data_IF_503482956627
#
_entry.id   IF_503482956627
#
_cell.length_a   1.000
_cell.length_b   1.000
_cell.length_c   1.000
_cell.angle_alpha   90.00
_cell.angle_beta   90.00
_cell.angle_gamma   90.00
#
_symmetry.space_group_name_H-M   'P 1'
#
loop_
_entity.id
_entity.type
_entity.pdbx_description
1 polymer ?
#
# COMPACT_ATOMS: atom_id res chain seq x y z
N UNK A 1 14.41 12.49 21.60
CA UNK A 1 13.35 12.54 20.18
C UNK A 1 14.54 11.89 19.67
N UNK A 2 14.25 10.41 19.04
CA UNK A 2 15.23 9.15 18.58
C UNK A 2 14.40 8.69 17.85
N UNK A 3 13.57 8.77 16.87
CA UNK A 3 12.68 8.02 16.39
C UNK A 3 13.33 7.97 14.90
N UNK A 4 13.98 9.08 14.37
CA UNK A 4 14.71 9.07 13.02
C UNK A 4 16.18 8.47 12.92
N UNK A 5 16.48 7.53 13.18
CA UNK A 5 18.03 7.31 13.71
C UNK A 5 17.44 5.63 13.19
N UNK A 6 16.62 4.93 14.32
CA UNK A 6 16.32 4.04 13.90
C UNK A 6 15.14 3.40 12.81
N UNK A 7 14.32 3.95 12.12
CA UNK A 7 13.76 3.86 11.04
C UNK A 7 14.99 4.12 9.82
N UNK A 8 15.46 5.10 9.53
CA UNK A 8 16.24 5.04 8.60
C UNK A 8 17.17 3.41 8.91
N UNK A 9 17.75 2.94 9.65
CA UNK A 9 18.54 2.51 9.96
C UNK A 9 17.58 0.66 9.27
N UNK A 10 16.92 0.41 9.85
CA UNK A 10 15.23 -0.20 9.09
C UNK A 10 15.24 -0.63 8.00
N UNK A 11 14.53 0.62 7.35
CA UNK A 11 14.74 0.96 6.00
C UNK A 11 15.81 0.83 4.86
N UNK A 12 17.04 1.19 5.58
CA UNK A 12 18.33 0.35 5.11
C UNK A 12 18.10 -1.11 5.09
N UNK A 13 18.17 -1.60 6.09
CA UNK A 13 18.19 -3.29 5.98
C UNK A 13 17.38 -3.38 5.20
N UNK A 14 15.79 -3.30 5.13
CA UNK A 14 14.78 -3.79 4.06
C UNK A 14 14.56 -3.36 3.45
N UNK A 15 15.40 -2.25 2.55
CA UNK A 15 15.74 -1.31 0.61
C UNK A 15 17.07 -3.03 0.49
N UNK A 16 18.12 -2.53 1.05
CA UNK A 16 19.61 -3.63 1.18
C UNK A 16 18.97 -5.12 0.90
N UNK A 17 17.62 -5.78 1.37
CA UNK A 17 17.42 -7.28 1.61
C UNK A 17 16.66 -7.11 -0.15
N UNK A 18 15.64 -6.36 -0.57
CA UNK A 18 15.09 -6.01 -1.49
C UNK A 18 16.25 -6.04 -2.90
N UNK A 19 17.23 -5.35 -2.99
CA UNK A 19 18.33 -5.18 -3.81
C UNK A 19 19.22 -6.64 -3.82
N UNK A 20 19.35 -7.02 -2.90
CA UNK A 20 20.48 -8.69 -2.75
C UNK A 20 19.87 -9.40 -3.11
N UNK A 21 18.56 -9.56 -2.91
CA UNK A 21 18.00 -11.08 -3.22
C UNK A 21 18.29 -11.62 -4.60
N UNK A 22 17.84 -10.46 -6.01
CA UNK A 22 17.21 -10.82 -7.03
C UNK A 22 18.50 -10.30 -8.08
N UNK A 23 19.78 -9.85 -7.48
CA UNK A 23 20.54 -9.53 -8.90
C UNK A 23 21.24 -11.27 -9.61
N UNK A 24 20.57 -12.34 -9.10
CA UNK A 24 21.31 -13.48 -9.82
C UNK A 24 20.52 -14.32 -11.05
N UNK A 25 19.33 -13.12 -11.17
CA UNK A 25 18.45 -13.45 -12.50
C UNK A 25 18.89 -13.54 -13.84
N UNK A 26 18.83 -14.57 -15.12
CA UNK A 26 19.50 -14.78 -16.19
C UNK A 26 18.64 -13.01 -17.21
N UNK A 27 18.06 -12.47 -16.91
CA UNK A 27 18.11 -11.18 -17.19
C UNK A 27 18.61 -9.90 -16.37
N UNK A 28 20.02 -10.29 -16.81
CA UNK A 28 20.87 -9.29 -16.49
C UNK A 28 20.27 -7.80 -17.19
N UNK A 29 19.45 -6.85 -16.48
CA UNK A 29 18.84 -5.43 -17.33
C UNK A 29 17.58 -4.96 -16.98
N UNK A 30 16.84 -5.77 -16.83
CA UNK A 30 15.00 -5.55 -16.28
C UNK A 30 14.83 -5.57 -14.71
N UNK A 31 15.46 -4.42 -14.57
CA UNK A 31 16.12 -4.16 -12.56
C UNK A 31 14.23 -2.93 -12.54
N UNK A 32 13.83 -3.05 -11.28
CA UNK A 32 12.59 -1.57 -10.61
C UNK A 32 13.72 -0.09 -11.73
N UNK A 33 12.81 0.29 -11.76
CA UNK A 33 13.10 1.87 -11.61
C UNK A 33 14.05 2.45 -10.71
N UNK A 34 15.39 3.12 -10.84
CA UNK A 34 16.31 3.24 -10.04
C UNK A 34 15.96 5.02 -9.90
N UNK A 35 16.23 5.48 -8.84
CA UNK A 35 16.59 7.10 -9.16
C UNK A 35 16.91 7.82 -9.88
N UNK A 36 18.35 6.95 -10.78
CA UNK A 36 18.96 7.71 -11.63
C UNK A 36 17.75 7.68 -13.21
N UNK A 37 17.46 6.40 -13.20
CA UNK A 37 16.88 5.99 -14.34
C UNK A 37 15.28 6.79 -14.39
N UNK A 38 14.74 7.00 -13.45
CA UNK A 38 13.77 7.64 -13.31
C UNK A 38 14.23 9.03 -13.38
N UNK A 39 15.13 9.95 -12.89
CA UNK A 39 15.66 11.28 -13.43
C UNK A 39 15.70 11.56 -14.84
N UNK A 40 16.43 10.36 -15.69
CA UNK A 40 16.78 10.73 -16.99
C UNK A 40 15.92 10.47 -18.21
N UNK A 41 14.39 9.99 -17.28
CA UNK A 41 13.33 9.76 -17.93
C UNK A 41 12.56 10.49 -18.23
N UNK A 42 12.56 11.49 -17.28
CA UNK A 42 12.08 12.71 -16.87
C UNK A 42 12.65 13.67 -17.30
N UNK A 43 14.13 13.95 -17.43
CA UNK A 43 14.44 14.67 -18.69
C UNK A 43 14.23 14.40 -19.98
N UNK A 44 14.41 13.14 -20.15
CA UNK A 44 13.96 13.03 -21.89
C UNK A 44 12.89 13.27 -22.16
N UNK A 45 11.63 13.03 -21.12
CA UNK A 45 10.27 13.17 -21.60
C UNK A 45 9.62 15.04 -21.37
N UNK A 46 10.59 15.61 -21.22
CA UNK A 46 10.89 17.18 -20.62
C UNK A 46 11.22 17.74 -21.96
N UNK A 47 12.29 17.06 -22.73
CA UNK A 47 12.75 17.56 -23.85
C UNK A 47 11.63 17.46 -24.95
N UNK A 48 10.77 17.90 -25.09
CA UNK A 48 9.73 17.83 -26.55
C UNK A 48 11.14 17.39 -27.85
N UNK A 49 10.80 16.78 -28.57
CA UNK A 49 11.56 16.57 -29.48
C UNK A 49 12.65 15.54 -29.89
N UNK A 50 13.41 15.09 -28.55
CA UNK A 50 14.08 14.11 -28.84
C UNK A 50 13.79 12.69 -29.33
N UNK A 51 14.64 12.58 -29.46
CA UNK A 51 14.48 11.04 -30.19
C UNK A 51 15.07 10.03 -29.28
N UNK A 52 14.52 9.22 -28.88
CA UNK A 52 14.45 7.78 -27.60
C UNK A 52 15.35 7.13 -28.20
N UNK A 53 15.99 7.07 -29.37
CA UNK A 53 17.21 5.79 -29.68
C UNK A 53 18.37 6.48 -30.20
N UNK A 54 18.29 8.06 -29.74
CA UNK A 54 19.80 8.73 -29.63
C UNK A 54 20.23 9.63 -28.56
N UNK A 55 18.78 10.63 -28.49
CA UNK A 55 19.71 11.83 -27.03
C UNK A 55 19.42 10.69 -26.17
N UNK A 56 18.29 10.06 -25.73
CA UNK A 56 18.27 9.21 -24.57
C UNK A 56 19.49 8.26 -24.24
N UNK A 57 19.89 7.31 -24.95
CA UNK A 57 21.45 6.55 -25.69
C UNK A 57 21.85 7.13 -25.13
N UNK A 58 22.32 8.22 -25.65
CA UNK A 58 23.46 9.43 -25.81
C UNK A 58 23.82 10.19 -24.42
N UNK A 59 22.54 10.54 -23.85
CA UNK A 59 22.74 10.84 -21.88
C UNK A 59 23.02 9.91 -21.19
N UNK A 60 22.29 8.47 -21.41
CA UNK A 60 23.09 7.28 -20.91
C UNK A 60 24.61 7.23 -21.26
N UNK A 61 24.76 7.24 -21.90
CA UNK A 61 26.33 6.64 -22.82
C UNK A 61 27.23 7.93 -21.84
N UNK A 62 27.28 9.26 -21.85
CA UNK A 62 27.63 10.34 -21.58
C UNK A 62 27.77 9.74 -20.02
N UNK A 63 27.46 9.26 -19.17
CA UNK A 63 27.55 8.89 -17.82
C UNK A 63 28.38 8.40 -17.88
N UNK A 64 28.81 7.38 -18.69
CA UNK A 64 30.22 6.58 -18.37
C UNK A 64 29.89 5.20 -17.08
N UNK A 65 28.79 5.27 -17.04
CA UNK A 65 28.26 4.00 -15.74
C UNK A 65 28.06 2.71 -16.83
N UNK A 66 28.54 2.08 -17.69
CA UNK A 66 28.29 1.67 -18.99
C UNK A 66 27.92 0.17 -18.57
N UNK A 67 28.30 -0.09 -16.86
CA UNK A 67 27.99 -1.59 -16.54
C UNK A 67 26.02 -1.80 -16.17
N UNK A 68 25.47 -0.84 -15.98
CA UNK A 68 23.83 -0.48 -15.17
C UNK A 68 23.70 -0.14 -15.76
N UNK A 69 23.26 0.17 -17.35
CA UNK A 69 22.84 1.31 -18.70
C UNK A 69 21.60 -0.08 -18.98
N UNK A 70 20.42 -0.04 -19.05
CA UNK A 70 19.36 -0.55 -19.90
C UNK A 70 19.76 -1.03 -21.42
N UNK A 71 19.45 -2.15 -21.73
CA UNK A 71 19.25 -2.17 -23.55
C UNK A 71 18.74 -0.96 -24.07
N UNK A 72 19.27 -0.43 -25.50
CA UNK A 72 18.52 0.42 -26.29
C UNK A 72 16.89 0.04 -26.22
N UNK A 73 16.51 -1.10 -26.93
CA UNK A 73 15.56 -1.77 -26.84
C UNK A 73 14.39 -1.33 -25.40
N UNK A 74 15.09 -1.58 -24.43
CA UNK A 74 14.20 -1.69 -23.27
C UNK A 74 13.97 -0.44 -22.71
N UNK A 75 15.03 0.73 -22.98
CA UNK A 75 14.65 2.20 -22.62
C UNK A 75 13.44 3.12 -23.76
N UNK A 76 13.08 2.44 -25.14
CA UNK A 76 12.49 2.67 -25.43
C UNK A 76 11.23 2.24 -25.78
N UNK A 77 11.27 0.68 -24.97
CA UNK A 77 9.68 0.29 -24.65
C UNK A 77 9.21 1.21 -23.40
N UNK A 78 10.36 1.35 -22.22
CA UNK A 78 10.20 2.49 -21.24
C UNK A 78 9.43 3.82 -21.31
N UNK A 79 10.19 4.58 -22.95
CA UNK A 79 9.91 5.69 -23.24
C UNK A 79 8.15 6.01 -24.34
N UNK A 80 7.81 4.40 -24.61
CA UNK A 80 6.81 4.19 -24.89
C UNK A 80 5.02 4.25 -24.01
N UNK A 81 5.68 3.42 -22.84
CA UNK A 81 4.64 3.12 -21.94
C UNK A 81 4.69 4.12 -20.60
N UNK A 82 5.68 5.10 -20.64
CA UNK A 82 6.03 6.25 -19.40
C UNK A 82 5.57 7.37 -19.88
N UNK A 83 4.67 8.70 -19.44
CA UNK A 83 4.87 9.69 -19.67
C UNK A 83 5.02 10.50 -18.04
N UNK A 84 5.02 11.86 -18.50
CA UNK A 84 4.45 13.11 -17.29
C UNK A 84 4.01 13.26 -17.12
N UNK A 85 3.04 13.39 -15.53
CA UNK A 85 1.77 14.03 -15.18
C UNK A 85 2.02 15.87 -15.15
N UNK A 86 0.90 16.68 -14.35
CA UNK A 86 1.21 17.71 -14.32
C UNK A 86 2.22 18.13 -13.48
N UNK A 87 2.84 17.34 -12.51
CA UNK A 87 3.45 17.89 -10.96
C UNK A 87 4.78 17.25 -12.40
N UNK A 88 5.32 16.95 -13.23
CA UNK A 88 6.37 16.38 -13.53
C UNK A 88 6.80 14.80 -13.14
N UNK A 89 5.95 14.00 -12.58
CA UNK A 89 6.13 12.67 -12.38
C UNK A 89 6.20 11.43 -13.37
N UNK A 90 7.02 10.43 -13.34
CA UNK A 90 6.63 9.59 -14.17
C UNK A 90 5.45 8.81 -13.78
N UNK A 91 4.61 8.37 -14.56
CA UNK A 91 3.32 7.78 -14.43
C UNK A 91 3.25 6.65 -15.83
N UNK A 92 2.94 5.62 -15.40
CA UNK A 92 2.00 4.76 -16.50
C UNK A 92 1.01 5.13 -17.43
N UNK A 93 1.53 5.40 -18.45
CA UNK A 93 0.14 5.85 -19.57
C UNK A 93 -1.48 5.21 -19.50
N UNK A 94 -1.10 3.86 -19.58
CA UNK A 94 -2.25 2.96 -19.36
C UNK A 94 -3.39 3.14 -18.34
N UNK A 95 -2.83 3.59 -17.33
CA UNK A 95 -3.22 3.58 -16.07
C UNK A 95 -3.18 5.26 -14.91
N UNK A 96 -2.50 5.97 -15.60
CA UNK A 96 -1.97 7.02 -14.74
C UNK A 96 -1.53 6.79 -13.31
N UNK A 97 -0.72 5.53 -12.98
CA UNK A 97 -0.54 4.76 -11.64
C UNK A 97 1.09 5.67 -11.64
N UNK A 98 1.31 6.15 -10.34
CA UNK A 98 2.88 6.68 -10.35
C UNK A 98 3.82 5.77 -10.50
N UNK A 99 4.95 5.99 -11.25
CA UNK A 99 6.10 5.42 -11.34
C UNK A 99 7.17 5.54 -9.98
N UNK A 100 7.51 4.72 -9.19
CA UNK A 100 8.38 5.24 -7.74
C UNK A 100 9.78 4.76 -7.71
N UNK A 101 10.58 5.34 -8.01
CA UNK A 101 12.54 5.00 -8.05
C UNK A 101 12.43 4.42 -6.76
N UNK A 102 13.00 3.04 -6.50
CA UNK A 102 12.99 1.56 -5.77
C UNK A 102 13.50 2.03 -4.84
N UNK A 103 13.84 3.17 -4.48
CA UNK A 103 14.91 3.85 -3.23
C UNK A 103 13.81 4.31 -2.49
N UNK A 104 12.74 5.12 -3.29
CA UNK A 104 11.89 5.84 -1.98
C UNK A 104 10.29 4.51 -2.06
N UNK A 105 10.10 3.77 -2.35
CA UNK A 105 9.27 3.27 -2.73
C UNK A 105 8.32 2.55 -1.22
N UNK A 106 9.95 2.11 -0.07
CA UNK A 106 9.44 1.81 1.32
C UNK A 106 9.18 3.17 1.99
N UNK A 107 9.02 4.54 1.95
CA UNK A 107 9.11 5.42 2.72
C UNK A 107 8.11 6.02 1.91
N UNK A 108 7.32 5.48 0.81
CA UNK A 108 5.82 6.14 0.02
C UNK A 108 4.95 4.87 0.87
N UNK A 109 5.48 3.39 0.91
CA UNK A 109 4.67 2.70 1.56
C UNK A 109 4.28 3.16 3.13
N UNK A 110 5.25 3.43 3.49
CA UNK A 110 4.95 4.03 5.04
C UNK A 110 4.28 5.48 5.32
N UNK A 111 4.23 6.17 4.18
CA UNK A 111 3.95 7.37 4.53
C UNK A 111 2.19 7.00 4.31
N UNK A 112 1.79 5.49 3.15
CA UNK A 112 0.50 5.36 2.64
C UNK A 112 -0.21 4.69 4.46
N UNK A 113 0.92 3.85 4.96
CA UNK A 113 0.66 3.24 6.22
C UNK A 113 0.11 4.10 7.54
N UNK A 114 1.09 4.93 7.31
CA UNK A 114 0.62 6.22 8.62
C UNK A 114 -0.56 6.64 8.55
N UNK A 115 -1.20 7.19 7.28
CA UNK A 115 -1.84 7.96 7.15
C UNK A 115 -3.45 7.47 7.41
N UNK A 116 -3.67 6.51 8.28
CA UNK A 116 -5.09 5.94 8.31
C UNK A 116 -6.10 6.72 8.90
N UNK A 117 -6.98 6.07 9.02
CA UNK A 117 -8.24 6.99 9.65
C UNK A 117 -8.08 6.99 10.79
N UNK A 118 -8.49 7.97 11.65
CA UNK A 118 -8.69 8.68 13.54
C UNK A 118 -6.93 8.79 13.50
N UNK A 119 -6.01 9.28 12.56
CA UNK A 119 -4.86 8.97 13.46
C UNK A 119 -4.26 7.39 13.58
N UNK A 120 -4.66 6.55 13.41
CA UNK A 120 -4.45 5.37 13.45
C UNK A 120 -3.33 4.98 11.72
N UNK A 121 -2.70 4.04 12.24
CA UNK A 121 -2.13 3.24 10.72
C UNK A 121 -2.94 2.58 10.28
N UNK A 122 -3.01 2.09 9.00
CA UNK A 122 -3.80 1.20 7.77
C UNK A 122 -3.29 -0.26 8.47
N UNK A 123 -3.82 -0.94 8.57
CA UNK A 123 -3.92 -2.75 8.54
C UNK A 123 -2.97 -3.00 7.61
N UNK A 124 -2.09 -3.93 6.99
CA UNK A 124 -1.53 -5.06 5.84
C UNK A 124 -2.30 -4.22 4.53
N UNK A 125 -3.28 -4.94 4.75
CA UNK A 125 -4.81 -4.99 3.55
C UNK A 125 -4.89 -3.41 3.07
N UNK A 126 -5.56 -2.80 4.04
CA UNK A 126 -5.55 -1.26 4.08
C UNK A 126 -4.34 -0.52 3.21
N UNK A 127 -3.03 -0.77 4.03
CA UNK A 127 -2.05 -0.01 3.42
C UNK A 127 -1.77 -0.64 1.94
N UNK A 128 -1.99 -1.86 1.35
CA UNK A 128 -1.80 -2.51 0.34
C UNK A 128 -2.68 -1.72 -0.78
N UNK A 129 -3.89 -1.33 -0.67
CA UNK A 129 -4.75 -0.84 -1.29
C UNK A 129 -4.36 0.33 -1.78
N UNK A 130 -4.21 1.09 -0.59
CA UNK A 130 -3.65 2.59 -0.72
C UNK A 130 -2.21 2.85 -1.02
N UNK A 131 -1.65 1.95 -1.82
CA UNK A 131 -0.35 1.77 -2.18
C UNK A 131 -0.51 1.67 -3.78
N UNK A 132 -1.45 0.54 -4.20
CA UNK A 132 -1.95 0.45 -5.48
C UNK A 132 -2.90 1.43 -6.59
N UNK A 133 -3.53 1.75 -5.50
CA UNK A 133 -4.48 3.06 -5.78
C UNK A 133 -3.55 3.96 -6.94
N UNK A 134 -2.25 4.32 -6.17
CA UNK A 134 -1.60 5.53 -6.12
C UNK A 134 -0.69 5.27 -7.13
N UNK A 135 0.36 3.91 -6.90
CA UNK A 135 1.53 3.47 -7.45
C UNK A 135 1.24 2.44 -8.34
N UNK A 136 2.39 2.59 -9.20
CA UNK A 136 2.42 0.68 -9.77
C UNK A 136 2.97 -0.31 -9.44
N UNK A 137 2.48 -1.05 -9.30
CA UNK A 137 3.07 -2.68 -8.72
C UNK A 137 3.52 -3.66 -9.58
N UNK A 138 4.42 -4.74 -9.27
CA UNK A 138 4.77 -5.27 -10.14
C UNK A 138 5.79 -5.08 -11.61
N UNK A 139 7.15 -6.03 -11.66
CA UNK A 139 8.00 -5.48 -12.34
C UNK A 139 7.77 -5.21 -13.90
N UNK A 140 6.93 -5.87 -14.11
CA UNK A 140 5.55 -5.88 -15.91
C UNK A 140 5.17 -4.38 -16.14
N UNK A 141 4.80 -3.87 -14.77
CA UNK A 141 4.66 -2.51 -14.96
C UNK A 141 5.64 -1.27 -13.82
N UNK A 142 7.16 -1.53 -14.24
CA UNK A 142 7.89 -0.61 -13.41
C UNK A 142 7.58 -0.10 -12.02
N UNK A 143 6.66 -1.25 -10.86
CA UNK A 143 6.62 -1.06 -9.89
C UNK A 143 7.64 -2.05 -8.88
N UNK A 144 7.23 -2.36 -7.51
CA UNK A 144 8.25 -2.88 -6.88
C UNK A 144 6.82 -4.12 -6.40
N UNK A 145 7.32 -5.02 -5.89
CA UNK A 145 6.46 -6.11 -5.64
C UNK A 145 5.07 -5.66 -4.49
N UNK A 146 4.26 -6.84 -4.42
CA UNK A 146 3.48 -6.75 -3.84
C UNK A 146 3.87 -6.80 -2.39
N UNK A 147 4.04 -7.90 -2.02
CA UNK A 147 5.00 -8.61 -1.23
C UNK A 147 6.01 -7.68 -0.50
N UNK A 148 6.78 -6.85 -0.78
CA UNK A 148 7.67 -5.90 -0.42
C UNK A 148 6.67 -4.76 0.13
N UNK A 149 5.78 -4.24 0.02
CA UNK A 149 4.85 -3.88 0.71
C UNK A 149 4.26 -4.39 2.15
N UNK A 150 3.88 -5.20 2.36
CA UNK A 150 3.66 -6.23 2.80
C UNK A 150 5.38 -6.62 4.44
N UNK A 151 5.93 -6.42 3.83
CA UNK A 151 7.39 -6.09 4.71
C UNK A 151 7.36 -4.94 4.93
N UNK A 152 7.58 -4.04 4.39
CA UNK A 152 7.73 -2.58 4.86
C UNK A 152 6.32 -2.48 6.31
N UNK A 153 5.33 -2.66 5.94
CA UNK A 153 4.26 -2.69 6.92
C UNK A 153 4.35 -3.52 8.45
N UNK A 154 4.93 -4.75 7.80
CA UNK A 154 5.22 -5.77 8.99
C UNK A 154 6.67 -5.39 10.17
N UNK A 155 7.50 -4.74 8.95
CA UNK A 155 8.86 -3.84 10.08
C UNK A 155 8.50 -2.91 10.05
N UNK A 156 7.24 -2.22 10.60
CA UNK A 156 7.03 -0.81 10.86
C UNK A 156 8.09 -0.60 12.19
N UNK A 157 8.30 0.88 12.41
CA UNK A 157 9.13 1.30 13.79
C UNK A 157 8.09 1.59 14.91
N UNK A 158 6.77 1.65 14.63
CA UNK A 158 6.34 2.25 16.03
C UNK A 158 5.96 1.11 16.46
N UNK A 159 6.30 1.22 17.75
CA UNK A 159 5.80 -0.25 18.55
C UNK A 159 4.78 0.13 19.14
N UNK A 160 4.01 1.30 19.35
CA UNK A 160 2.09 1.29 19.20
C UNK A 160 1.32 0.45 17.96
N UNK A 161 2.01 1.09 17.08
CA UNK A 161 1.11 0.19 15.75
C UNK A 161 1.45 -1.45 16.05
N UNK A 162 2.89 -1.88 16.50
CA UNK A 162 2.84 -3.42 16.23
C UNK A 162 2.24 -4.18 17.50
N UNK A 163 1.78 -3.38 18.91
CA UNK A 163 1.07 -4.02 19.78
C UNK A 163 -0.05 -3.86 19.20
N UNK A 164 -1.03 -2.85 18.46
CA UNK A 164 -2.14 -2.88 18.32
C UNK A 164 -2.45 -4.08 17.32
N UNK A 165 -1.34 -3.82 16.08
CA UNK A 165 -1.34 -5.28 15.22
C UNK A 165 -1.70 -6.70 15.77
N UNK A 166 -1.08 -7.06 16.62
CA UNK A 166 -0.85 -8.42 17.32
C UNK A 166 -2.32 -8.47 18.13
N UNK A 167 -2.40 -7.69 19.07
CA UNK A 167 -4.01 -7.68 19.56
C UNK A 167 -5.50 -7.94 18.67
N UNK A 168 -4.93 -6.94 17.58
CA UNK A 168 -6.05 -7.33 16.50
C UNK A 168 -6.13 -8.68 16.10
N UNK A 169 -4.92 -9.00 15.54
CA UNK A 169 -4.77 -10.59 15.35
C UNK A 169 -5.40 -11.32 15.90
N UNK A 170 -5.26 -11.33 17.31
CA UNK A 170 -5.35 -12.09 18.27
C UNK A 170 -6.66 -12.17 18.80
N UNK A 171 -7.41 -11.16 18.41
CA UNK A 171 -8.97 -10.67 18.57
C UNK A 171 -9.66 -11.60 17.19
N UNK A 172 -9.30 -11.24 16.20
CA UNK A 172 -9.52 -12.10 15.22
C UNK A 172 -9.39 -13.33 15.35
N UNK A 173 -8.96 -14.05 15.65
CA UNK A 173 -8.33 -15.58 15.67
C UNK A 173 -8.98 -16.16 17.03
N UNK A 174 -9.63 -15.66 17.83
CA UNK A 174 -10.45 -16.01 18.89
C UNK A 174 -11.73 -16.57 18.06
N UNK A 175 -11.95 -18.02 17.94
CA UNK A 175 -13.05 -18.34 17.63
C UNK A 175 -14.52 -17.66 18.51
N UNK A 176 -15.36 -16.86 17.92
CA UNK A 176 -16.32 -16.13 18.83
C UNK A 176 -17.35 -17.71 18.89
N UNK A 177 -17.16 -18.47 19.94
CA UNK A 177 -18.24 -19.15 20.71
C UNK A 177 -18.84 -18.51 21.55
N UNK A 178 -20.22 -18.53 20.20
CA UNK A 178 -21.23 -18.07 20.92
C UNK A 178 -22.07 -19.55 21.75
N UNK A 179 -22.49 -19.83 22.91
CA UNK A 179 -23.07 -20.22 23.58
C UNK A 179 -24.30 -20.46 22.69
N UNK A 180 -24.28 -21.89 22.89
CA UNK A 180 -26.28 -22.12 22.49
C UNK A 180 -26.67 -21.96 23.72
N UNK A 181 -28.17 -21.81 23.72
CA UNK A 181 -28.65 -20.96 25.01
C UNK A 181 -29.16 -22.24 25.51
N UNK A 182 -29.62 -22.83 26.57
CA UNK A 182 -29.83 -24.05 27.01
C UNK A 182 -31.16 -24.13 26.61
N UNK A 183 -32.30 -25.37 26.25
CA UNK A 183 -33.48 -25.03 25.83
C UNK A 183 -33.79 -25.69 26.81
N UNK A 184 -35.24 -25.80 26.95
CA UNK A 184 -35.72 -25.92 28.83
C UNK A 184 -35.93 -27.73 28.84
N UNK A 185 -35.67 -28.41 29.61
CA UNK A 185 -35.87 -29.04 30.48
C UNK A 185 -36.61 -29.21 32.10
N UNK A 186 -37.86 -29.85 31.37
CA UNK A 186 -39.24 -29.40 32.25
C UNK A 186 -39.28 -30.55 33.46
N UNK A 187 -40.26 -29.66 34.49
CA UNK A 187 -40.46 -31.03 35.62
C UNK A 187 -39.93 -30.92 36.89
N UNK A 188 -40.07 -30.53 38.12
CA UNK A 188 -41.52 -30.43 38.81
C UNK A 188 -41.13 -29.25 40.25
N UNK A 189 -42.84 -29.12 40.04
CA UNK A 189 -43.33 -28.35 41.58
C UNK A 189 -42.50 -27.54 42.40
N UNK A 190 -42.95 -26.47 42.47
CA UNK A 190 -44.29 -26.38 43.62
C UNK A 190 -44.07 -24.92 44.09
N UNK A 191 -45.89 -24.08 43.89
CA UNK A 191 -46.92 -23.31 44.40
C UNK A 191 -46.35 -21.92 45.15
N UNK A 192 -46.17 -20.64 45.25
CA UNK A 192 -47.23 -19.95 45.61
C UNK A 192 -47.38 -18.48 44.58
N UNK A 193 -48.56 -18.53 44.48
CA UNK A 193 -49.77 -17.07 44.57
C UNK A 193 -48.95 -15.66 44.46
N UNK A 194 -49.19 -14.95 43.39
CA UNK A 194 -50.22 -13.66 43.09
C UNK A 194 -49.73 -12.84 42.45
N UNK A 195 -51.60 -12.68 41.79
CA UNK A 195 -51.52 -11.54 40.76
C UNK A 195 -50.64 -10.48 40.17
N UNK A 196 -51.26 -9.97 38.99
CA UNK A 196 -52.02 -10.07 38.10
C UNK A 196 -51.57 -8.91 36.64
N UNK A 197 -52.27 -9.15 35.41
CA UNK A 197 -52.32 -7.97 34.49
C UNK A 197 -50.89 -8.04 33.84
N UNK A 198 -50.87 -8.18 32.52
CA UNK A 198 -51.97 -8.04 31.10
C UNK A 198 -51.67 -6.84 30.34
N UNK A 199 -51.33 -7.12 28.99
CA UNK A 199 -50.70 -5.74 28.31
C UNK A 199 -50.10 -6.33 27.23
N UNK A 200 -50.34 -6.63 26.12
CA UNK A 200 -49.77 -6.76 24.50
C UNK A 200 -49.39 -5.55 24.38
N UNK A 201 -48.72 -4.80 23.42
CA UNK A 201 -48.68 -3.70 22.14
C UNK A 201 -47.59 -3.37 22.35
N UNK A 202 -46.98 -4.12 20.64
CA UNK A 202 -46.57 -2.97 19.55
C UNK A 202 -47.22 -2.45 18.68
N UNK A 203 -47.02 -0.75 18.50
CA UNK A 203 -45.52 -0.69 17.53
C UNK A 203 -45.05 0.74 17.47
N UNK A 204 -43.66 0.78 17.03
CA UNK A 204 -43.56 2.04 16.30
C UNK A 204 -42.19 2.32 15.76
N UNK A 205 -42.10 2.36 14.39
CA UNK A 205 -41.00 2.40 13.42
C UNK A 205 -40.79 4.54 13.69
N UNK A 206 -39.54 4.88 13.79
CA UNK A 206 -39.10 5.98 14.02
C UNK A 206 -38.30 6.30 12.80
N UNK A 207 -38.93 7.31 12.24
CA UNK A 207 -38.71 7.95 10.70
C UNK A 207 -37.20 8.52 11.05
N UNK A 208 -36.44 8.89 9.71
CA UNK A 208 -34.89 9.80 9.79
C UNK A 208 -35.43 11.14 9.85
N UNK A 209 -35.15 11.87 10.48
CA UNK A 209 -35.44 13.59 9.13
C UNK A 209 -34.81 13.98 8.21
N UNK A 210 -35.09 14.48 7.90
CA UNK A 210 -35.00 15.06 6.42
C UNK A 210 -33.72 16.39 6.39
N UNK A 211 -33.31 16.56 5.24
CA UNK A 211 -32.18 17.98 5.51
C UNK A 211 -32.89 19.06 4.93
N UNK A 212 -32.16 20.16 5.72
CA UNK A 212 -32.66 21.46 5.54
C UNK A 212 -32.42 22.50 3.99
N UNK A 213 -32.99 23.37 3.63
CA UNK A 213 -32.67 23.79 2.27
C UNK A 213 -31.41 24.58 2.29
N UNK A 214 -30.89 24.88 1.26
CA UNK A 214 -29.71 25.51 0.98
C UNK A 214 -30.30 26.78 0.26
N UNK A 215 -29.15 27.76 1.05
CA UNK A 215 -28.97 29.30 0.63
C UNK A 215 -27.71 29.40 -0.36
#
# INVERSE_FOLDING_TARGET
>A
MDLGLGLAETMKNIVAKGIQTEMGSPFQGTGYVTEKLYMLLQLYLQNKGWNPSVELLQCFTELKESSMLPSASYLQMMANRVTLDSQGRLVLRENGKIILPFEHFANAVMLKHMNGPHGLHLGVEGTVRAVMDSYTIGRENFGMEKEFIVEVVQNCPNPACRYYKTQLELAHNKPTYIPEPPGPVGSSTETSTSTGGGGSSHPAETETPAPPPAK
#
